data_IF_546255326127
#
_entry.id   IF_546255326127
#
_cell.length_a   1.000
_cell.length_b   1.000
_cell.length_c   1.000
_cell.angle_alpha   90.00
_cell.angle_beta   90.00
_cell.angle_gamma   90.00
#
_symmetry.space_group_name_H-M   'P 1'
#
loop_
_entity.id
_entity.type
_entity.pdbx_description
1 polymer ?
#
# COMPACT_ATOMS: atom_id res chain seq x y z
N UNK A 1 19.19 -2.40 6.57
CA UNK A 1 18.24 -2.32 7.67
C UNK A 1 17.09 -1.11 6.19
N UNK A 2 16.30 -2.00 5.93
CA UNK A 2 14.80 -1.87 4.82
C UNK A 2 13.83 -2.37 5.48
N UNK A 3 12.83 -1.19 5.37
CA UNK A 3 11.03 -1.21 5.71
C UNK A 3 10.80 -1.83 4.72
N UNK A 4 10.07 -2.88 4.93
CA UNK A 4 8.79 -3.50 3.93
C UNK A 4 7.55 -3.36 3.52
N UNK A 5 6.59 -2.56 2.76
CA UNK A 5 5.20 -3.21 3.07
C UNK A 5 4.93 -4.71 2.53
N UNK A 6 4.62 -5.67 3.20
CA UNK A 6 4.39 -6.61 3.63
C UNK A 6 2.80 -7.29 3.89
N UNK A 7 2.63 -8.48 3.11
CA UNK A 7 1.13 -9.19 3.87
C UNK A 7 1.25 -10.06 5.20
N UNK A 8 0.70 -9.50 6.05
CA UNK A 8 1.01 -10.32 7.55
C UNK A 8 -0.35 -11.63 7.66
N UNK A 9 -0.08 -12.59 7.40
CA UNK A 9 -1.54 -13.58 7.34
C UNK A 9 -2.00 -13.60 8.76
N UNK A 10 -3.68 -13.51 8.95
CA UNK A 10 -4.30 -13.84 9.95
C UNK A 10 -5.70 -14.69 9.37
N UNK A 11 -6.37 -14.65 9.96
CA UNK A 11 -7.53 -15.98 9.88
C UNK A 11 -6.95 -17.36 10.26
N UNK A 12 -8.24 -18.20 9.68
CA UNK A 12 -8.46 -19.51 9.65
C UNK A 12 -8.02 -20.47 8.96
N UNK A 13 -6.94 -21.65 9.58
CA UNK A 13 -7.09 -22.37 8.45
C UNK A 13 -8.03 -22.21 7.18
N UNK A 14 -7.54 -22.39 5.96
CA UNK A 14 -8.64 -22.14 4.78
C UNK A 14 -9.79 -21.26 4.43
N UNK A 15 -9.17 -19.92 5.64
CA UNK A 15 -9.73 -18.85 5.14
C UNK A 15 -8.77 -17.69 5.52
N UNK A 16 -7.80 -17.69 4.71
CA UNK A 16 -6.55 -16.51 4.94
C UNK A 16 -7.35 -14.94 4.76
N UNK A 17 -7.12 -13.94 5.79
CA UNK A 17 -7.21 -12.65 5.87
C UNK A 17 -5.73 -12.09 6.00
N UNK A 18 -5.53 -10.86 5.46
CA UNK A 18 -4.31 -10.35 5.69
C UNK A 18 -4.47 -8.91 5.39
N UNK A 19 -3.46 -8.53 6.48
CA UNK A 19 -3.11 -7.23 6.93
C UNK A 19 -2.52 -6.87 5.74
N UNK A 20 -2.46 -5.78 5.38
CA UNK A 20 -1.52 -4.95 4.69
C UNK A 20 -0.13 -3.87 5.33
N UNK A 21 0.76 -4.32 6.11
CA UNK A 21 1.60 -3.72 7.24
C UNK A 21 2.99 -3.33 6.88
N UNK A 22 3.00 -2.47 7.36
CA UNK A 22 5.07 -1.86 7.19
C UNK A 22 5.62 -2.76 8.31
N UNK A 23 6.64 -2.84 8.37
CA UNK A 23 7.54 -3.72 8.87
C UNK A 23 9.19 -3.62 8.34
N UNK A 24 10.31 -3.74 9.22
CA UNK A 24 11.19 -4.27 9.17
C UNK A 24 11.24 -5.46 8.32
N UNK A 25 12.24 -5.46 6.71
CA UNK A 25 12.51 -6.72 6.68
C UNK A 25 13.08 -8.00 6.90
N UNK A 26 13.25 -7.87 8.53
CA UNK A 26 14.31 -8.49 9.30
C UNK A 26 13.21 -9.53 10.18
N UNK A 27 12.00 -8.53 10.55
CA UNK A 27 10.98 -9.03 11.25
C UNK A 27 10.28 -10.39 10.72
N UNK A 28 10.09 -11.40 11.56
CA UNK A 28 8.91 -12.64 11.18
C UNK A 28 7.55 -12.19 10.71
N UNK A 29 7.05 -13.04 9.86
CA UNK A 29 5.91 -12.42 9.00
C UNK A 29 4.71 -11.98 10.12
N UNK A 30 4.53 -12.59 11.00
CA UNK A 30 3.55 -12.35 11.93
C UNK A 30 3.74 -11.53 13.39
N UNK A 31 4.87 -11.03 13.44
CA UNK A 31 5.38 -10.72 14.30
C UNK A 31 5.30 -8.89 14.62
N UNK A 32 6.08 -8.55 15.70
CA UNK A 32 5.94 -6.41 15.35
C UNK A 32 6.10 -6.44 14.33
N UNK A 33 4.72 -5.32 13.86
CA UNK A 33 4.89 -4.54 12.98
C UNK A 33 5.01 -3.01 13.31
N UNK A 34 5.29 -1.83 12.30
CA UNK A 34 5.28 -0.84 12.85
C UNK A 34 4.06 -0.21 12.77
N UNK A 35 3.35 -0.20 11.26
CA UNK A 35 2.16 0.43 11.02
C UNK A 35 0.91 -0.13 9.72
N UNK A 36 -0.11 -0.72 10.19
CA UNK A 36 -1.08 -0.72 9.77
C UNK A 36 -2.00 -0.21 8.44
N UNK A 37 -1.13 -0.52 7.42
CA UNK A 37 -2.07 0.56 6.14
C UNK A 37 -3.59 -0.16 6.02
N UNK A 38 -4.21 -1.15 6.34
CA UNK A 38 -5.26 -1.69 5.07
C UNK A 38 -5.26 -3.59 5.81
N UNK A 39 -6.34 -3.75 4.72
CA UNK A 39 -6.60 -4.91 5.39
C UNK A 39 -7.21 -5.45 4.06
N UNK A 40 -6.52 -6.96 3.19
CA UNK A 40 -7.39 -7.56 2.40
C UNK A 40 -7.77 -8.81 2.32
N UNK A 41 -8.70 -9.21 2.18
CA UNK A 41 -9.90 -10.72 1.61
C UNK A 41 -9.73 -10.88 0.75
N UNK A 42 -9.12 -12.29 0.72
CA UNK A 42 -9.27 -12.97 -0.77
C UNK A 42 -10.56 -13.97 -1.03
N UNK A 43 -11.36 -14.07 0.40
CA UNK A 43 -12.47 -14.99 0.62
C UNK A 43 -13.71 -14.23 -0.28
N UNK A 44 -13.55 -13.06 -0.25
CA UNK A 44 -14.62 -12.55 -0.77
C UNK A 44 -15.02 -12.40 -2.22
N UNK A 45 -16.16 -12.49 -2.98
CA UNK A 45 -15.65 -12.10 -4.58
C UNK A 45 -16.96 -11.09 -4.80
N UNK A 46 -16.71 -9.84 -5.39
CA UNK A 46 -15.12 -9.66 -5.16
C UNK A 46 -13.74 -9.38 -3.83
N UNK A 47 -13.16 -9.95 -4.51
CA UNK A 47 -12.12 -9.60 -3.25
C UNK A 47 -12.21 -8.53 -2.39
N UNK A 48 -12.35 -8.01 -1.06
CA UNK A 48 -12.26 -6.90 -0.09
C UNK A 48 -10.61 -6.35 0.12
N UNK A 49 -10.90 -5.48 -0.29
CA UNK A 49 -9.56 -4.19 0.25
C UNK A 49 -10.30 -3.28 0.79
N UNK A 50 -9.57 -2.77 2.51
CA UNK A 50 -9.69 -1.66 3.01
C UNK A 50 -7.80 -0.77 3.30
N UNK A 51 -7.99 0.05 2.64
CA UNK A 51 -6.39 0.46 2.09
C UNK A 51 -6.74 2.07 2.78
N UNK A 52 -6.19 2.61 3.13
CA UNK A 52 -5.30 4.04 3.77
C UNK A 52 -4.28 4.73 2.45
N UNK A 53 -5.03 5.22 1.70
CA UNK A 53 -4.08 5.34 0.57
C UNK A 53 -3.05 6.64 0.86
N UNK A 54 -3.60 7.94 1.40
CA UNK A 54 -2.34 8.80 2.09
C UNK A 54 -1.19 8.17 2.66
N UNK A 55 -1.74 7.30 3.84
CA UNK A 55 -0.68 6.46 4.34
C UNK A 55 0.21 6.15 3.82
N UNK A 56 -0.33 5.49 3.03
CA UNK A 56 0.43 4.15 1.73
C UNK A 56 1.38 4.81 0.92
N UNK A 57 0.76 5.94 0.67
CA UNK A 57 2.13 7.01 -0.40
C UNK A 57 2.89 7.44 0.25
N UNK A 58 2.56 7.99 1.89
CA UNK A 58 3.65 8.37 2.26
C UNK A 58 4.75 7.35 2.93
N UNK A 59 4.31 6.38 2.82
CA UNK A 59 5.64 5.14 3.29
C UNK A 59 6.10 4.89 2.14
N UNK A 60 5.36 5.06 1.11
CA UNK A 60 6.66 4.82 -0.39
C UNK A 60 7.04 6.04 -0.23
N UNK A 61 6.86 7.21 -0.56
CA UNK A 61 7.84 8.11 -0.53
C UNK A 61 8.77 8.23 0.31
N UNK A 62 8.72 7.59 1.54
CA UNK A 62 10.06 7.32 2.58
C UNK A 62 10.93 6.50 2.43
N UNK A 63 10.80 5.85 0.96
CA UNK A 63 11.37 4.58 0.50
C UNK A 63 10.95 2.82 1.07
N UNK A 64 10.05 2.77 1.71
CA UNK A 64 9.27 1.64 1.88
C UNK A 64 9.18 0.84 0.73
N UNK A 65 9.37 -0.43 0.48
CA UNK A 65 9.56 -1.28 -0.36
C UNK A 65 8.63 -2.01 -0.51
N UNK A 66 7.54 -2.54 -1.06
CA UNK A 66 6.30 -3.35 -1.63
C UNK A 66 6.49 -4.49 -1.79
N UNK A 67 6.11 -5.74 -1.33
CA UNK A 67 6.03 -7.02 -1.83
C UNK A 67 5.30 -7.34 -3.28
N UNK A 68 5.53 -8.20 -4.20
CA UNK A 68 4.83 -7.85 -5.51
C UNK A 68 3.22 -8.02 -5.12
N UNK A 69 2.87 -8.84 -4.20
CA UNK A 69 1.59 -8.65 -4.67
C UNK A 69 0.94 -7.60 -3.36
N UNK A 70 1.35 -7.00 -2.75
CA UNK A 70 1.51 -5.39 -2.18
C UNK A 70 1.23 -4.59 -3.58
N UNK A 71 2.28 -4.87 -4.40
CA UNK A 71 2.83 -3.97 -5.54
C UNK A 71 1.17 -4.00 -6.92
N UNK A 72 0.66 -4.74 -6.83
CA UNK A 72 -0.40 -5.49 -7.60
C UNK A 72 -1.39 -4.48 -7.21
N UNK A 73 -1.98 -5.27 -5.47
CA UNK A 73 -3.09 -4.72 -4.62
C UNK A 73 -3.06 -2.69 -4.85
N UNK A 74 -1.95 -2.40 -4.62
CA UNK A 74 -1.49 -0.76 -4.73
C UNK A 74 -1.91 -0.35 -5.79
N UNK A 75 -1.52 -1.01 -7.65
CA UNK A 75 -1.44 -0.51 -8.99
C UNK A 75 -3.41 -0.50 -8.89
N UNK A 76 -3.86 -1.60 -8.54
CA UNK A 76 -5.37 -1.81 -8.48
C UNK A 76 -6.40 -1.05 -7.65
N UNK A 77 -5.86 -0.27 -6.48
CA UNK A 77 -6.37 0.83 -5.53
C UNK A 77 -5.62 2.24 -6.25
N UNK A 78 -5.22 2.58 -7.25
CA UNK A 78 -4.56 4.18 -7.57
C UNK A 78 -3.52 4.60 -6.71
N UNK A 79 -2.83 3.86 -5.79
CA UNK A 79 -1.73 4.20 -5.02
C UNK A 79 -0.65 4.69 -5.44
N UNK A 80 0.20 3.95 -6.19
CA UNK A 80 0.74 3.82 -7.59
C UNK A 80 0.91 4.97 -8.56
N UNK A 81 -0.16 5.19 -8.47
CA UNK A 81 -0.96 6.67 -9.23
C UNK A 81 -0.26 7.73 -8.86
N UNK A 82 -0.87 7.68 -7.63
CA UNK A 82 -0.56 9.08 -6.76
C UNK A 82 0.44 9.49 -6.10
N UNK A 83 1.40 8.00 -6.39
CA UNK A 83 2.43 8.10 -5.70
C UNK A 83 3.47 8.86 -7.16
N UNK A 84 3.58 7.91 -8.09
CA UNK A 84 4.37 8.88 -9.09
C UNK A 84 3.57 10.29 -9.65
N UNK A 85 2.20 11.03 -9.72
CA UNK A 85 1.95 12.33 -9.66
C UNK A 85 2.76 13.19 -8.37
N UNK A 86 2.62 13.03 -7.20
CA UNK A 86 3.80 13.24 -6.22
C UNK A 86 4.63 13.20 -6.77
N UNK A 87 5.64 12.67 -7.20
CA UNK A 87 7.62 12.94 -7.18
C UNK A 87 7.11 13.61 -8.89
N UNK A 88 6.09 13.92 -9.66
CA UNK A 88 6.08 14.89 -10.44
C UNK A 88 6.14 16.20 -10.02
N UNK A 89 5.21 16.66 -9.10
CA UNK A 89 4.91 17.91 -8.50
C UNK A 89 6.33 18.25 -7.68
N UNK A 90 6.86 16.85 -7.16
CA UNK A 90 8.13 17.23 -6.30
C UNK A 90 9.44 17.49 -7.05
N UNK A 91 9.37 17.39 -8.42
CA UNK A 91 10.09 17.85 -9.76
C UNK A 91 9.70 18.97 -10.33
N UNK A 92 8.86 19.68 -9.53
CA UNK A 92 7.90 21.08 -10.61
C UNK A 92 7.41 20.71 -11.52
N UNK A 93 6.93 19.58 -11.99
CA UNK A 93 6.46 19.26 -13.42
C UNK A 93 4.97 19.60 -13.64
N UNK A 94 4.33 19.47 -12.02
CA UNK A 94 2.96 20.05 -11.97
C UNK A 94 2.73 20.53 -10.45
N UNK A 95 1.60 21.49 -10.55
CA UNK A 95 1.07 21.89 -9.44
C UNK A 95 0.20 20.87 -8.72
N UNK A 96 0.00 21.04 -7.21
CA UNK A 96 -0.21 19.90 -6.42
C UNK A 96 -2.07 19.91 -6.36
N UNK A 97 -2.84 21.25 -7.06
CA UNK A 97 -3.84 21.22 -7.40
C UNK A 97 -4.15 20.06 -8.75
N UNK A 98 -3.12 20.46 -9.68
CA UNK A 98 -3.28 19.18 -11.30
C UNK A 98 -3.65 17.98 -10.94
N UNK A 99 -2.36 17.13 -10.10
CA UNK A 99 -2.10 16.08 -9.38
C UNK A 99 -3.56 15.51 -8.85
N UNK A 100 -4.25 16.20 -8.03
CA UNK A 100 -5.57 15.75 -7.67
C UNK A 100 -6.27 15.58 -8.21
N UNK A 101 -6.43 16.89 -9.27
CA UNK A 101 -8.10 16.26 -10.00
C UNK A 101 -7.27 15.26 -11.32
N UNK A 102 -6.61 15.08 -11.46
CA UNK A 102 -5.91 14.15 -12.41
C UNK A 102 -5.99 12.41 -11.93
N UNK A 103 -6.14 12.62 -10.15
CA UNK A 103 -6.28 11.58 -9.84
C UNK A 103 -7.63 10.74 -8.90
N UNK A 104 -8.82 12.39 -8.76
CA UNK A 104 -9.86 11.81 -8.83
C UNK A 104 -10.87 11.69 -9.74
N UNK A 105 -9.96 12.27 -11.07
CA UNK A 105 -10.56 11.51 -12.59
C UNK A 105 -10.41 9.85 -12.92
N UNK A 106 -9.58 9.15 -12.28
CA UNK A 106 -9.19 8.05 -12.48
C UNK A 106 -10.21 7.05 -11.05
#
# INVERSE_FOLDING_TARGET
MSVKIRLKRVGKKHKPIYHIVVSDSRCPRDGKFIKKLGTYNPNEDPPYYKLKIKESVSWLMKGAIPTDTVKSIFSKKGVLLKKHLLEGVKKGAFSYEDANKKFNSW
#
